data_IF_838446168484
#
_entry.id   IF_838446168484
#
_cell.length_a   1.000
_cell.length_b   1.000
_cell.length_c   1.000
_cell.angle_alpha   90.00
_cell.angle_beta   90.00
_cell.angle_gamma   90.00
#
_symmetry.space_group_name_H-M   'P 1'
#
loop_
_entity.id
_entity.type
_entity.pdbx_description
1 polymer ?
#
# COMPACT_ATOMS: atom_id res chain seq x y z
N UNK A 1 -16.64 16.57 -7.22
CA UNK A 1 -16.97 15.22 -8.36
C UNK A 1 -15.89 15.77 -9.72
N UNK A 2 -15.37 17.12 -9.85
CA UNK A 2 -14.28 16.71 -11.37
C UNK A 2 -13.24 17.15 -9.79
N UNK A 3 -13.46 17.93 -9.06
CA UNK A 3 -12.07 17.37 -7.75
C UNK A 3 -11.48 15.84 -7.36
N UNK A 4 -12.09 15.06 -7.83
CA UNK A 4 -11.86 13.58 -7.36
C UNK A 4 -10.90 12.90 -8.51
N UNK A 5 -11.43 13.49 -10.01
CA UNK A 5 -10.54 13.32 -10.76
C UNK A 5 -9.58 13.71 -11.43
N UNK A 6 -8.85 15.07 -10.65
CA UNK A 6 -7.94 15.98 -11.03
C UNK A 6 -6.76 14.82 -9.52
N UNK A 7 -7.15 14.48 -8.54
CA UNK A 7 -6.38 14.39 -7.78
C UNK A 7 -6.01 12.63 -7.98
N UNK A 8 -6.83 11.86 -8.79
CA UNK A 8 -6.08 10.33 -9.18
C UNK A 8 -4.96 10.66 -10.44
N UNK A 9 -4.95 12.06 -10.60
CA UNK A 9 -3.93 12.20 -11.67
C UNK A 9 -2.43 12.59 -11.19
N UNK A 10 -2.75 13.13 -10.11
CA UNK A 10 -1.55 13.59 -8.62
C UNK A 10 -1.05 12.81 -8.42
N UNK A 11 -1.41 11.44 -8.18
CA UNK A 11 -1.25 10.39 -7.33
C UNK A 11 0.14 9.27 -7.96
N UNK A 12 0.82 9.16 -7.30
CA UNK A 12 1.90 8.65 -8.10
C UNK A 12 1.94 7.18 -7.08
N UNK A 13 1.74 6.34 -8.42
CA UNK A 13 1.81 5.13 -7.26
C UNK A 13 3.09 4.33 -8.30
N UNK A 14 3.81 3.46 -6.80
CA UNK A 14 5.13 2.84 -7.45
C UNK A 14 5.27 1.83 -6.73
N UNK A 15 5.08 0.70 -7.16
CA UNK A 15 5.91 -0.71 -6.50
C UNK A 15 6.90 -1.39 -6.40
N UNK A 16 7.02 -1.77 -5.08
CA UNK A 16 8.36 -2.84 -4.86
C UNK A 16 7.95 -4.00 -4.87
N UNK A 17 8.82 -4.73 -5.75
CA UNK A 17 8.16 -5.93 -5.88
C UNK A 17 9.63 -7.12 -5.69
N UNK A 18 9.62 -8.08 -5.77
CA UNK A 18 10.88 -8.86 -5.49
C UNK A 18 10.51 -10.28 -5.07
N UNK A 19 11.12 -11.13 -4.88
CA UNK A 19 10.57 -12.84 -3.90
C UNK A 19 10.90 -12.30 -2.46
N UNK A 20 9.65 -13.10 -1.94
CA UNK A 20 10.03 -13.62 -0.27
C UNK A 20 11.32 -12.89 0.20
N UNK A 21 11.45 -12.64 1.36
CA UNK A 21 12.74 -12.20 2.18
C UNK A 21 13.81 -11.13 1.11
N UNK A 22 13.13 -10.44 -0.48
CA UNK A 22 14.27 -10.00 -0.82
C UNK A 22 14.55 -8.49 -0.11
N UNK A 23 13.86 -7.77 1.07
CA UNK A 23 13.73 -7.06 1.51
C UNK A 23 13.01 -5.86 0.95
N UNK A 24 12.09 -6.11 0.43
CA UNK A 24 10.87 -4.80 -0.05
C UNK A 24 9.92 -4.22 1.33
N UNK A 25 10.06 -5.36 2.63
CA UNK A 25 9.55 -4.29 3.42
C UNK A 25 10.27 -3.55 4.03
N UNK A 26 11.53 -3.21 4.38
CA UNK A 26 12.79 -3.06 4.75
C UNK A 26 13.02 -1.66 3.73
N UNK A 27 12.93 -1.94 2.68
CA UNK A 27 12.66 -0.47 1.78
C UNK A 27 12.01 0.52 1.73
N UNK A 28 10.32 -0.09 1.98
CA UNK A 28 9.43 0.48 2.29
C UNK A 28 9.45 0.96 3.72
N UNK A 29 9.62 0.63 4.81
CA UNK A 29 9.53 1.34 6.06
C UNK A 29 11.01 2.48 5.41
N UNK A 30 12.09 2.19 4.82
CA UNK A 30 12.65 3.74 4.75
C UNK A 30 12.65 4.65 3.93
N UNK A 31 11.95 4.56 2.63
CA UNK A 31 11.54 5.03 1.79
C UNK A 31 10.35 6.06 2.52
N UNK A 32 9.60 5.57 3.34
CA UNK A 32 8.10 6.62 3.97
C UNK A 32 8.76 7.78 4.64
N UNK A 33 9.75 7.72 5.49
CA UNK A 33 9.96 8.66 6.21
C UNK A 33 10.79 9.96 5.68
N UNK A 34 11.54 9.27 3.95
CA UNK A 34 12.35 10.50 3.34
C UNK A 34 11.25 11.07 2.43
N UNK A 35 10.27 10.45 1.92
CA UNK A 35 9.59 11.11 1.08
C UNK A 35 8.13 12.00 2.37
N UNK A 36 8.30 11.49 3.54
CA UNK A 36 7.23 12.01 4.75
C UNK A 36 7.83 13.26 4.66
N UNK A 37 9.10 13.17 5.38
CA UNK A 37 9.95 14.35 5.31
C UNK A 37 9.54 15.94 4.08
N UNK A 38 9.52 15.71 3.13
CA UNK A 38 9.60 16.14 1.53
C UNK A 38 8.42 16.77 1.75
N UNK A 39 7.49 16.41 2.81
CA UNK A 39 5.67 16.62 2.68
C UNK A 39 5.02 16.02 2.06
N UNK A 40 5.29 14.50 1.49
CA UNK A 40 4.46 13.84 0.44
C UNK A 40 3.86 12.89 1.80
N UNK A 41 2.53 13.29 1.20
CA UNK A 41 1.68 11.63 2.29
C UNK A 41 1.33 10.17 1.31
N UNK A 42 1.96 9.62 2.28
CA UNK A 42 2.52 8.06 1.79
C UNK A 42 1.38 7.19 2.23
N UNK A 43 0.92 6.18 1.07
CA UNK A 43 -0.22 5.34 1.72
C UNK A 43 0.70 4.20 0.95
N UNK A 44 0.55 2.48 1.67
CA UNK A 44 0.88 1.26 1.24
C UNK A 44 0.04 0.55 0.82
N UNK A 45 -0.04 -0.53 -0.08
CA UNK A 45 -0.95 -1.80 -0.68
C UNK A 45 0.12 -2.84 -0.34
N UNK A 46 -0.17 -3.32 -0.15
CA UNK A 46 0.55 -5.47 0.50
C UNK A 46 -0.81 -6.00 -0.59
N UNK A 47 -0.19 -6.76 -1.73
CA UNK A 47 -0.48 -8.05 -2.18
C UNK A 47 0.06 -9.32 -1.42
N UNK A 48 -0.73 -10.06 -0.81
CA UNK A 48 -0.41 -11.33 -0.19
C UNK A 48 -0.74 -12.46 -1.10
N UNK A 49 0.23 -13.03 -1.12
CA UNK A 49 -0.02 -14.22 -2.06
C UNK A 49 -0.55 -15.37 -1.30
N UNK A 50 -0.88 -15.41 -0.12
CA UNK A 50 -1.68 -16.55 0.29
C UNK A 50 -2.85 -15.86 1.40
N UNK A 51 -3.55 -16.36 1.92
CA UNK A 51 -4.95 -15.84 2.42
C UNK A 51 -4.14 -15.31 3.76
N UNK A 52 -4.77 -14.58 4.49
CA UNK A 52 -4.13 -13.86 5.73
C UNK A 52 -5.20 -13.79 6.52
N UNK A 53 -5.13 -13.78 8.00
CA UNK A 53 -5.91 -13.06 9.00
C UNK A 53 -5.71 -11.74 9.73
N UNK A 54 -6.15 -10.89 9.42
CA UNK A 54 -6.33 -9.31 9.22
C UNK A 54 -6.46 -9.05 11.01
N UNK A 55 -7.68 -9.96 11.81
CA UNK A 55 -7.44 -9.50 12.80
C UNK A 55 -7.29 -10.45 14.19
N UNK A 56 -7.22 -10.38 15.16
CA UNK A 56 -6.72 -11.02 16.06
C UNK A 56 -7.75 -11.95 16.92
N UNK A 57 -7.30 -13.46 16.53
CA UNK A 57 -8.54 -14.23 17.16
C UNK A 57 -8.97 -13.50 18.63
N UNK A 58 -10.21 -14.51 18.67
CA UNK A 58 -10.99 -13.82 19.85
C UNK A 58 -11.55 -12.52 20.23
N UNK A 59 -10.95 -11.48 19.52
CA UNK A 59 -12.11 -10.20 19.59
C UNK A 59 -13.11 -10.22 19.01
N UNK A 60 -13.73 -8.87 19.48
CA UNK A 60 -15.44 -8.99 19.07
C UNK A 60 -15.37 -8.80 17.58
N UNK A 61 -14.81 -8.24 16.99
CA UNK A 61 -15.00 -8.11 15.25
C UNK A 61 -14.55 -9.80 14.67
N UNK A 62 -13.83 -10.31 15.06
CA UNK A 62 -13.16 -11.56 14.89
C UNK A 62 -14.15 -12.54 15.05
N UNK A 63 -14.89 -12.21 16.18
CA UNK A 63 -16.34 -13.05 16.48
C UNK A 63 -17.21 -13.21 16.20
N UNK A 64 -17.24 -11.72 15.35
CA UNK A 64 -18.39 -11.61 14.33
C UNK A 64 -18.00 -12.06 12.98
N UNK A 65 -16.88 -11.81 12.51
CA UNK A 65 -16.29 -12.63 11.63
C UNK A 65 -17.02 -14.13 11.32
N UNK A 66 -16.43 -14.98 12.98
CA UNK A 66 -16.93 -16.33 12.79
C UNK A 66 -17.99 -16.52 12.45
N UNK A 67 -18.68 -15.95 13.16
CA UNK A 67 -19.98 -16.05 13.58
C UNK A 67 -20.56 -16.04 11.59
N UNK A 68 -20.17 -15.38 10.79
CA UNK A 68 -20.52 -15.49 9.47
C UNK A 68 -21.15 -14.10 8.98
N UNK A 69 -20.46 -13.16 9.94
CA UNK A 69 -20.64 -11.30 9.06
C UNK A 69 -20.13 -11.41 8.09
N UNK A 70 -20.69 -10.67 7.08
CA UNK A 70 -20.06 -10.50 5.41
C UNK A 70 -18.54 -9.69 5.83
N UNK A 71 -18.72 -9.06 6.82
CA UNK A 71 -17.43 -7.89 7.04
C UNK A 71 -18.04 -7.11 8.27
N UNK A 72 -16.93 -6.32 8.93
CA UNK A 72 -17.17 -5.91 10.29
C UNK A 72 -16.02 -4.29 10.17
N UNK A 73 -16.66 -3.83 10.83
CA UNK A 73 -15.49 -2.19 10.71
C UNK A 73 -15.43 -1.57 12.38
N UNK A 74 -14.46 -1.37 12.95
CA UNK A 74 -14.39 -1.02 13.75
C UNK A 74 -13.85 0.74 13.72
N UNK A 75 -14.74 1.57 14.42
CA UNK A 75 -13.79 2.61 14.71
C UNK A 75 -13.54 3.63 15.62
N UNK A 76 -12.59 4.09 16.12
CA UNK A 76 -12.37 5.13 17.47
C UNK A 76 -12.53 6.79 16.87
N UNK A 77 -11.93 7.74 17.48
CA UNK A 77 -12.06 9.26 17.17
C UNK A 77 -11.26 9.50 16.42
N UNK A 78 -10.22 8.77 16.24
CA UNK A 78 -8.76 8.96 15.42
C UNK A 78 -8.50 7.64 14.22
N UNK A 79 -9.05 6.60 14.34
CA UNK A 79 -8.98 5.61 13.63
C UNK A 79 -9.94 4.48 12.99
N UNK A 80 -10.21 4.01 12.50
CA UNK A 80 -11.27 2.88 11.79
C UNK A 80 -10.25 2.08 11.03
N UNK A 81 -10.84 0.99 10.64
CA UNK A 81 -10.44 -0.27 9.73
C UNK A 81 -12.15 -0.92 9.45
N UNK A 82 -12.05 -1.27 8.22
CA UNK A 82 -12.84 -2.14 7.72
C UNK A 82 -12.08 -3.59 6.68
N UNK A 83 -13.11 -4.49 7.19
CA UNK A 83 -12.45 -5.40 6.65
C UNK A 83 -13.64 -6.68 5.84
N UNK A 84 -13.46 -7.20 5.04
CA UNK A 84 -14.73 -7.90 4.41
C UNK A 84 -14.01 -9.08 3.16
N UNK A 85 -14.52 -9.96 3.45
CA UNK A 85 -13.83 -11.10 2.21
C UNK A 85 -13.76 -10.69 1.03
N UNK A 86 -13.45 -10.92 0.12
CA UNK A 86 -13.57 -10.61 -1.35
C UNK A 86 -13.83 -11.93 -2.26
N UNK A 87 -15.35 -11.83 -3.09
CA UNK A 87 -16.03 -12.61 -3.59
C UNK A 87 -14.98 -13.00 -4.57
N UNK A 88 -14.67 -11.92 -5.29
CA UNK A 88 -13.94 -11.79 -6.51
C UNK A 88 -12.71 -11.15 -5.93
N UNK A 89 -11.90 -11.40 -7.59
CA UNK A 89 -10.52 -10.72 -7.45
C UNK A 89 -10.75 -8.92 -7.06
N UNK A 90 -10.06 -8.65 -6.13
CA UNK A 90 -10.13 -7.17 -5.97
C UNK A 90 -9.15 -6.45 -6.75
N UNK A 91 -9.43 -5.16 -7.43
CA UNK A 91 -8.49 -4.58 -8.05
C UNK A 91 -7.67 -3.87 -7.28
N UNK A 92 -6.88 -3.83 -7.40
CA UNK A 92 -5.52 -2.74 -7.13
C UNK A 92 -6.10 -1.08 -7.38
N UNK A 93 -6.81 -0.87 -8.27
CA UNK A 93 -7.12 0.24 -8.41
C UNK A 93 -8.53 0.93 -7.71
N UNK A 94 -9.05 -0.26 -6.96
CA UNK A 94 -10.05 0.31 -6.09
C UNK A 94 -9.81 0.36 -4.67
N UNK A 95 -8.47 -0.29 -4.38
CA UNK A 95 -7.89 -0.22 -2.75
C UNK A 95 -6.96 1.23 -2.91
N UNK A 96 -6.53 1.82 -4.19
CA UNK A 96 -6.23 3.15 -4.56
C UNK A 96 -6.89 3.96 -3.82
N UNK A 97 -8.34 3.80 -4.53
CA UNK A 97 -9.39 5.03 -4.48
C UNK A 97 -9.85 5.39 -2.71
N UNK A 98 -9.04 4.36 -1.77
CA UNK A 98 -9.11 4.28 -0.19
C UNK A 98 -8.33 5.17 0.54
N UNK A 99 -7.74 5.72 -0.36
CA UNK A 99 -6.37 6.63 -0.03
C UNK A 99 -6.59 8.15 -0.98
N UNK A 100 -7.66 8.75 -0.95
CA UNK A 100 -7.41 9.65 -2.10
C UNK A 100 -6.57 11.02 -1.66
N UNK A 101 -6.15 10.91 -0.50
CA UNK A 101 -5.39 12.15 0.22
C UNK A 101 -3.83 11.67 0.38
N UNK A 102 -3.33 10.46 -0.36
CA UNK A 102 -1.97 10.09 -0.64
C UNK A 102 -1.51 11.15 -1.95
N UNK A 103 -0.06 11.25 -1.53
CA UNK A 103 0.69 12.14 -2.83
C UNK A 103 1.14 10.49 -3.56
N UNK A 104 1.79 9.60 -2.34
CA UNK A 104 2.50 8.81 -3.25
C UNK A 104 1.81 7.18 -2.45
N UNK A 105 1.68 6.25 -3.16
CA UNK A 105 1.14 4.99 -3.37
C UNK A 105 2.63 3.95 -3.28
N UNK A 106 2.42 3.64 -2.37
CA UNK A 106 3.97 1.89 -2.86
C UNK A 106 2.72 0.79 -2.46
N UNK A 107 3.06 -0.07 -3.40
CA UNK A 107 2.42 -1.28 -3.91
C UNK A 107 3.73 -1.86 -3.82
N UNK A 108 3.70 -2.89 -2.21
CA UNK A 108 4.41 -4.02 -1.79
C UNK A 108 3.87 -5.48 -2.90
N UNK A 109 4.61 -5.89 -3.87
CA UNK A 109 4.52 -7.31 -4.23
C UNK A 109 4.10 -6.16 -5.80
N UNK A 110 3.00 -7.17 -6.36
CA UNK A 110 2.42 -6.22 -7.60
C UNK A 110 3.61 -6.61 -8.94
N UNK A 111 4.37 -7.57 -9.43
CA UNK A 111 5.29 -7.88 -9.93
C UNK A 111 5.19 -7.82 -11.05
N UNK A 112 3.54 -8.24 -11.74
CA UNK A 112 3.47 -8.18 -13.43
C UNK A 112 2.01 -6.55 -13.67
N UNK A 113 2.05 -5.40 -12.29
CA UNK A 113 1.41 -4.58 -12.54
C UNK A 113 2.61 -3.60 -13.44
N UNK A 114 1.49 -2.72 -14.27
CA UNK A 114 1.78 -1.41 -15.13
C UNK A 114 2.47 -0.74 -14.57
N UNK A 115 2.51 -0.59 -13.00
CA UNK A 115 2.83 0.85 -12.73
C UNK A 115 4.39 1.06 -12.47
N UNK A 116 4.96 1.98 -12.39
CA UNK A 116 6.51 2.27 -12.43
C UNK A 116 6.92 1.07 -11.21
N UNK A 117 8.21 0.36 -11.06
CA UNK A 117 8.52 -0.46 -10.00
C UNK A 117 10.21 -0.20 -9.64
N UNK A 118 10.39 -0.42 -8.71
CA UNK A 118 11.78 -1.22 -8.38
C UNK A 118 11.76 -2.66 -8.10
N UNK A 119 12.75 -3.23 -8.43
CA UNK A 119 12.65 -5.31 -8.01
C UNK A 119 13.75 -5.15 -6.95
N UNK A 120 13.32 -5.89 -5.90
CA UNK A 120 14.19 -6.39 -4.93
C UNK A 120 15.12 -7.68 -5.37
N UNK A 121 16.16 -7.78 -5.84
CA UNK A 121 16.75 -9.05 -6.34
C UNK A 121 17.87 -9.84 -4.78
N UNK A 122 17.91 -8.96 -3.97
CA UNK A 122 18.65 -9.73 -2.90
C UNK A 122 18.83 -9.03 -1.97
N UNK A 123 18.47 -9.60 -0.69
CA UNK A 123 17.93 -9.09 0.49
C UNK A 123 19.85 -8.91 0.98
N UNK A 124 20.95 -9.20 0.85
CA UNK A 124 22.00 -8.83 1.19
C UNK A 124 22.61 -7.57 0.70
N UNK A 125 22.16 -7.41 -0.47
CA UNK A 125 21.96 -5.57 -0.94
C UNK A 125 21.43 -4.89 -0.90
N UNK A 126 21.44 -4.72 0.51
CA UNK A 126 20.16 -3.42 0.74
C UNK A 126 19.68 -2.22 -0.15
N UNK A 127 19.04 -2.57 -0.73
CA UNK A 127 18.44 -0.85 -1.72
C UNK A 127 18.50 0.28 -1.51
N UNK A 128 19.68 0.90 -1.72
CA UNK A 128 19.80 2.45 -1.31
C UNK A 128 18.52 3.37 -1.38
N UNK A 129 17.39 3.26 -0.19
CA UNK A 129 16.04 4.16 -0.11
C UNK A 129 16.42 5.68 -0.52
N UNK A 130 17.43 6.36 -0.35
CA UNK A 130 17.66 7.19 -0.79
C UNK A 130 17.78 7.78 -2.40
N UNK A 131 18.33 6.88 -3.01
CA UNK A 131 18.31 6.90 -4.61
C UNK A 131 17.04 6.57 -5.31
N UNK A 132 16.11 5.55 -4.53
CA UNK A 132 14.93 5.31 -5.11
C UNK A 132 14.17 6.39 -4.80
N UNK A 133 14.17 7.18 -3.32
CA UNK A 133 13.66 8.12 -3.28
C UNK A 133 13.13 9.40 -4.57
N UNK A 134 14.73 9.71 -4.65
CA UNK A 134 14.91 10.21 -5.87
C UNK A 134 14.35 10.04 -7.10
N UNK A 135 14.63 9.05 -7.20
CA UNK A 135 13.53 8.56 -8.95
C UNK A 135 12.10 8.77 -8.21
N UNK A 136 11.65 8.37 -7.62
CA UNK A 136 10.02 8.70 -7.33
C UNK A 136 9.77 10.38 -6.89
N UNK A 137 10.56 11.32 -6.59
CA UNK A 137 10.97 12.84 -5.94
C UNK A 137 10.42 13.22 -7.53
N UNK A 138 11.77 12.55 -8.59
CA UNK A 138 11.61 13.12 -10.14
C UNK A 138 10.56 12.60 -10.70
N UNK A 139 10.14 11.96 -10.63
CA UNK A 139 8.34 11.57 -11.45
C UNK A 139 7.50 12.14 -10.79
N UNK A 140 7.32 12.45 -9.75
CA UNK A 140 6.60 13.57 -9.02
C UNK A 140 6.14 14.59 -9.58
N UNK A 141 7.92 15.25 -9.90
CA UNK A 141 7.91 16.47 -10.37
C UNK A 141 8.11 16.91 -11.71
N UNK A 142 7.81 15.66 -12.28
CA UNK A 142 7.32 15.55 -13.55
C UNK A 142 6.21 15.33 -14.19
N UNK A 143 5.20 15.57 -13.18
CA UNK A 143 4.02 15.07 -13.45
C UNK A 143 3.22 16.58 -13.65
#
# INVERSE_FOLDING_TARGET
>A
MREDSVKDDRQLIFAISGYKNSGKTTLIENLIPILTEYGYKVATIKHDAHDFEPDVPGTDTYRHRKAGALGTAIFSGRRWRIERDAKEKISVKELIKAFPDADVILLEGFKNSGYPKYVCSCPEENADASKIAEVILDMINSK
#
